data_IF_080512311234
#
_entry.id   IF_080512311234
#
_cell.length_a   1.000
_cell.length_b   1.000
_cell.length_c   1.000
_cell.angle_alpha   90.00
_cell.angle_beta   90.00
_cell.angle_gamma   90.00
#
_symmetry.space_group_name_H-M   'P 1'
#
loop_
_entity.id
_entity.type
_entity.pdbx_description
1 polymer ?
#
# COMPACT_ATOMS: atom_id res chain seq x y z
N UNK A 1 25.46 49.55 -13.80
CA UNK A 1 26.44 48.27 -13.84
C UNK A 1 25.06 47.24 -13.23
N UNK A 2 24.14 47.39 -13.32
CA UNK A 2 23.14 46.83 -13.02
C UNK A 2 22.60 45.62 -13.33
N UNK A 3 23.10 43.94 -13.77
CA UNK A 3 22.90 42.68 -14.20
C UNK A 3 22.92 41.61 -13.75
N UNK A 4 23.40 41.90 -12.28
CA UNK A 4 23.99 40.57 -11.39
C UNK A 4 22.78 40.16 -10.35
N UNK A 5 21.37 40.96 -10.65
CA UNK A 5 20.31 40.08 -9.60
C UNK A 5 19.36 39.49 -10.26
N UNK A 6 18.52 39.64 -11.38
CA UNK A 6 17.94 39.06 -12.02
C UNK A 6 18.35 37.37 -12.26
N UNK A 7 19.70 36.89 -12.39
CA UNK A 7 20.01 35.36 -12.53
C UNK A 7 20.45 34.93 -11.22
N UNK A 8 20.42 35.87 -9.83
CA UNK A 8 20.86 35.14 -8.52
C UNK A 8 19.31 34.80 -8.19
N UNK A 9 18.08 35.61 -9.06
CA UNK A 9 16.57 34.98 -8.51
C UNK A 9 16.47 33.58 -9.51
N UNK A 10 16.80 33.84 -10.63
CA UNK A 10 16.72 32.25 -11.35
C UNK A 10 17.19 31.39 -10.52
N UNK A 11 18.86 31.44 -10.05
CA UNK A 11 19.35 30.53 -9.32
C UNK A 11 18.89 29.49 -7.92
N UNK A 12 18.08 30.74 -7.26
CA UNK A 12 17.19 30.76 -6.47
C UNK A 12 16.12 29.50 -6.38
N UNK A 13 15.38 30.29 -7.69
CA UNK A 13 14.19 29.34 -7.89
C UNK A 13 14.51 28.36 -8.54
N UNK A 14 15.77 27.78 -8.85
CA UNK A 14 16.18 26.24 -9.45
C UNK A 14 16.83 25.76 -8.28
N UNK A 15 16.62 26.16 -7.17
CA UNK A 15 17.20 25.55 -6.13
C UNK A 15 15.70 25.11 -5.16
N UNK A 16 14.77 25.19 -5.66
CA UNK A 16 13.75 24.12 -4.84
C UNK A 16 14.01 22.72 -5.09
N UNK A 17 15.30 21.83 -4.76
CA UNK A 17 15.23 20.67 -5.10
C UNK A 17 13.78 20.67 -4.02
N UNK A 18 13.13 19.72 -5.04
CA UNK A 18 11.86 18.91 -4.23
C UNK A 18 12.73 18.23 -3.15
N UNK A 19 12.17 18.86 -2.15
CA UNK A 19 12.38 18.41 -0.49
C UNK A 19 11.75 17.10 -0.89
N UNK A 20 12.56 15.67 -1.01
CA UNK A 20 12.17 14.42 -1.07
C UNK A 20 11.20 14.16 0.24
N UNK A 21 10.02 14.19 -0.01
CA UNK A 21 8.62 14.04 0.68
C UNK A 21 9.45 12.74 1.57
N UNK A 22 9.64 13.48 2.79
CA UNK A 22 10.57 12.50 4.19
C UNK A 22 9.70 11.49 4.29
N UNK A 23 10.17 10.40 3.54
CA UNK A 23 9.16 8.93 3.79
C UNK A 23 9.10 8.72 4.87
N UNK A 24 9.00 9.39 6.12
CA UNK A 24 9.50 8.80 7.64
C UNK A 24 7.95 7.90 8.19
N UNK A 25 7.92 6.85 8.09
CA UNK A 25 7.40 6.35 9.35
C UNK A 25 7.42 7.05 10.44
N UNK A 26 8.28 7.95 10.99
CA UNK A 26 8.51 8.69 12.26
C UNK A 26 7.33 9.36 12.76
N UNK A 27 7.06 9.24 13.62
CA UNK A 27 5.72 9.77 14.60
C UNK A 27 4.63 9.34 14.38
N UNK A 28 4.74 8.02 12.90
CA UNK A 28 3.43 7.34 13.08
C UNK A 28 3.18 6.17 13.96
N UNK A 29 1.68 6.22 14.59
CA UNK A 29 1.47 4.40 15.47
C UNK A 29 0.11 4.36 15.22
N UNK A 30 -0.31 3.08 14.54
CA UNK A 30 -1.64 2.68 14.32
C UNK A 30 -1.94 2.42 16.09
N UNK A 31 -3.40 2.64 16.00
CA UNK A 31 -4.39 2.36 17.23
C UNK A 31 -5.02 1.29 17.13
N UNK A 32 -4.79 0.71 16.02
CA UNK A 32 -5.10 -1.44 16.01
C UNK A 32 -3.74 -1.86 16.00
N UNK A 33 -4.23 -3.46 16.72
CA UNK A 33 -4.02 -4.60 16.81
C UNK A 33 -3.74 -4.76 15.57
N UNK A 34 -2.63 -5.40 14.76
CA UNK A 34 -2.06 -6.29 13.65
C UNK A 34 -3.71 -7.55 13.41
N UNK A 35 -4.00 -8.30 14.56
CA UNK A 35 -5.43 -9.19 14.33
C UNK A 35 -6.62 -8.54 14.15
N UNK A 36 -6.97 -7.26 14.15
CA UNK A 36 -8.20 -6.47 13.18
C UNK A 36 -7.90 -6.36 12.03
N UNK A 37 -6.40 -6.28 11.78
CA UNK A 37 -6.52 -6.33 9.63
C UNK A 37 -6.09 -7.85 8.96
N UNK A 38 -6.42 -9.04 9.86
CA UNK A 38 -6.37 -10.38 9.43
C UNK A 38 -7.59 -11.17 8.88
N UNK A 39 -7.79 -11.12 7.85
CA UNK A 39 -8.79 -11.81 6.77
C UNK A 39 -9.07 -11.16 5.45
N UNK A 40 -9.84 -11.15 5.44
CA UNK A 40 -10.81 -11.21 3.88
C UNK A 40 -11.52 -9.34 3.71
N UNK A 41 -10.61 -8.79 2.25
CA UNK A 41 -10.66 -7.67 3.09
C UNK A 41 -11.33 -7.18 1.33
N UNK A 42 -12.31 -6.71 0.76
CA UNK A 42 -12.79 -5.88 -0.63
C UNK A 42 -12.05 -4.87 -1.01
N UNK A 43 -11.40 -4.41 -1.91
CA UNK A 43 -11.00 -3.07 -2.12
C UNK A 43 -12.72 -2.40 -3.51
N UNK A 44 -12.72 -1.62 -2.61
CA UNK A 44 -13.96 -0.53 -2.88
C UNK A 44 -13.65 0.58 -3.41
N UNK A 45 -12.90 1.01 -3.17
CA UNK A 45 -12.39 2.61 -3.48
C UNK A 45 -10.73 2.70 -3.86
N UNK A 46 -10.27 3.39 -4.74
CA UNK A 46 -8.75 4.08 -4.38
C UNK A 46 -8.79 5.78 -4.74
N UNK A 47 -7.47 6.40 -4.33
CA UNK A 47 -7.80 7.54 -4.19
C UNK A 47 -5.77 7.76 -5.35
N UNK A 48 -6.28 8.15 -6.49
CA UNK A 48 -5.83 8.42 -7.21
C UNK A 48 -4.09 9.42 -6.92
N UNK A 49 -2.90 9.62 -7.23
CA UNK A 49 -2.13 10.87 -7.02
C UNK A 49 -2.44 11.26 -8.49
N UNK A 50 -1.64 12.04 -8.51
CA UNK A 50 -1.71 13.36 -9.82
C UNK A 50 -1.36 12.79 -11.27
N UNK A 51 -0.37 11.86 -11.15
CA UNK A 51 -0.14 11.17 -12.25
C UNK A 51 -1.00 10.10 -12.97
N UNK A 52 -1.67 9.76 -11.98
CA UNK A 52 -2.65 8.68 -12.33
C UNK A 52 -3.56 8.78 -13.63
N UNK A 53 -3.26 7.77 -14.67
CA UNK A 53 -4.13 7.86 -16.00
C UNK A 53 -5.53 8.15 -16.14
N UNK A 54 -6.03 9.65 -16.28
CA UNK A 54 -7.38 9.70 -16.17
C UNK A 54 -8.52 8.82 -16.76
N UNK A 55 -7.76 8.41 -18.21
CA UNK A 55 -8.60 7.62 -18.92
C UNK A 55 -9.11 6.43 -18.47
N UNK A 56 -8.87 5.70 -16.60
CA UNK A 56 -8.91 4.62 -16.79
C UNK A 56 -10.35 4.95 -16.15
N UNK A 57 -11.17 4.37 -16.60
CA UNK A 57 -12.56 4.82 -15.65
C UNK A 57 -12.79 3.52 -14.91
N UNK A 58 -12.43 2.40 -15.27
CA UNK A 58 -12.76 1.56 -14.83
C UNK A 58 -11.77 0.56 -13.87
N UNK A 59 -12.11 0.73 -12.72
CA UNK A 59 -11.35 -0.03 -11.78
C UNK A 59 -11.66 -1.33 -11.33
N UNK A 60 -10.94 -2.83 -11.60
CA UNK A 60 -11.78 -3.72 -10.76
C UNK A 60 -11.82 -4.09 -9.13
N UNK A 61 -12.55 -4.38 -8.88
CA UNK A 61 -12.77 -4.94 -7.27
C UNK A 61 -12.37 -5.98 -7.20
N UNK A 62 -10.89 -5.94 -6.68
CA UNK A 62 -10.53 -7.42 -6.47
C UNK A 62 -10.27 -7.46 -4.61
N UNK A 63 -10.16 -8.74 -4.09
CA UNK A 63 -10.13 -8.88 -2.93
C UNK A 63 -8.64 -9.00 -2.33
N UNK A 64 -8.55 -8.66 -1.02
CA UNK A 64 -7.42 -8.98 -0.49
C UNK A 64 -7.70 -9.82 1.05
N UNK A 65 -6.75 -11.04 1.10
CA UNK A 65 -6.22 -11.98 2.03
C UNK A 65 -5.27 -11.08 2.79
N UNK A 66 -5.51 -10.65 4.04
CA UNK A 66 -4.23 -10.06 5.26
C UNK A 66 -4.03 -11.33 5.77
N UNK A 67 -2.53 -11.56 6.08
CA UNK A 67 -2.48 -13.10 7.34
C UNK A 67 -1.38 -12.32 7.74
N UNK A 68 -0.86 -12.87 9.18
CA UNK A 68 0.55 -12.63 9.44
C UNK A 68 1.10 -13.95 9.32
N UNK A 69 2.19 -14.06 8.95
CA UNK A 69 3.49 -14.52 9.05
C UNK A 69 4.54 -14.53 9.84
N UNK A 70 5.30 -15.61 10.16
CA UNK A 70 6.37 -15.15 10.92
C UNK A 70 7.78 -15.30 10.59
N UNK A 71 9.06 -14.66 10.75
CA UNK A 71 10.10 -14.85 9.93
C UNK A 71 10.63 -15.67 9.63
N UNK A 72 10.54 -17.05 10.35
CA UNK A 72 11.13 -17.92 10.36
C UNK A 72 10.16 -18.65 8.55
N UNK A 73 9.10 -18.70 8.64
CA UNK A 73 8.24 -19.25 7.38
C UNK A 73 8.55 -18.28 5.92
N UNK A 74 8.65 -17.32 6.28
CA UNK A 74 9.35 -16.25 4.81
C UNK A 74 10.54 -16.34 4.72
N UNK A 75 11.52 -16.85 5.81
CA UNK A 75 12.99 -17.07 5.14
C UNK A 75 12.80 -18.78 4.77
N UNK A 76 11.92 -19.65 5.01
CA UNK A 76 11.85 -20.81 4.44
C UNK A 76 11.40 -20.65 3.17
N UNK A 77 10.13 -19.85 3.03
CA UNK A 77 9.83 -19.76 1.62
C UNK A 77 11.36 -19.08 0.58
N UNK A 78 11.85 -17.68 0.87
CA UNK A 78 12.34 -17.45 0.40
C UNK A 78 13.60 -18.41 -0.34
N UNK A 79 14.23 -19.39 1.09
CA UNK A 79 15.36 -20.63 0.34
C UNK A 79 15.16 -21.41 -0.26
N UNK A 80 13.52 -21.44 -0.48
CA UNK A 80 13.10 -22.95 -1.50
C UNK A 80 12.85 -22.07 -2.57
N UNK A 81 11.98 -20.63 -2.75
CA UNK A 81 11.65 -20.07 -4.34
C UNK A 81 12.76 -19.70 -4.69
N UNK A 82 13.49 -18.70 -3.74
CA UNK A 82 14.54 -17.33 -5.16
C UNK A 82 15.90 -18.02 -4.86
N UNK A 83 16.16 -19.07 -3.99
CA UNK A 83 17.39 -19.89 -4.00
C UNK A 83 18.33 -19.00 -3.24
N UNK A 84 19.68 -19.21 -2.64
CA UNK A 84 20.79 -19.05 -2.00
C UNK A 84 21.22 -17.68 -2.38
N UNK A 85 21.10 -17.92 -4.01
CA UNK A 85 22.00 -16.87 -4.39
C UNK A 85 21.40 -15.37 -4.01
N UNK A 86 20.04 -14.98 -4.10
CA UNK A 86 19.51 -13.40 -3.72
C UNK A 86 19.06 -13.33 -2.40
N UNK A 87 20.40 -13.23 -1.17
CA UNK A 87 19.94 -13.35 -0.03
C UNK A 87 19.34 -11.86 0.15
N UNK A 88 17.99 -11.94 0.66
CA UNK A 88 17.56 -10.66 1.23
C UNK A 88 18.14 -10.36 2.67
N UNK A 89 19.20 -10.11 2.78
CA UNK A 89 19.78 -9.59 3.88
C UNK A 89 19.07 -8.77 4.35
N UNK A 90 17.73 -7.71 4.01
CA UNK A 90 17.19 -7.94 5.16
C UNK A 90 16.06 -8.52 6.03
N UNK A 91 16.00 -9.78 6.01
CA UNK A 91 15.06 -10.61 6.87
C UNK A 91 15.76 -11.23 7.96
N UNK A 92 17.19 -11.53 7.73
CA UNK A 92 18.26 -11.54 8.95
C UNK A 92 18.37 -10.75 10.42
N UNK A 93 17.32 -10.05 10.38
CA UNK A 93 17.31 -9.24 11.67
C UNK A 93 15.90 -9.66 12.18
N UNK A 94 15.55 -10.48 13.04
CA UNK A 94 14.37 -11.33 13.30
C UNK A 94 13.51 -10.66 13.81
N UNK A 95 13.05 -9.41 13.96
CA UNK A 95 11.97 -8.45 15.09
C UNK A 95 10.94 -7.76 14.57
N UNK A 96 10.30 -7.96 14.40
CA UNK A 96 8.83 -7.17 13.89
C UNK A 96 7.85 -7.99 13.54
N UNK A 97 6.64 -7.30 13.30
CA UNK A 97 5.87 -8.01 12.86
C UNK A 97 5.70 -8.16 10.98
N UNK A 98 4.88 -9.10 10.26
CA UNK A 98 5.25 -9.69 9.43
C UNK A 98 3.74 -10.09 8.20
N UNK A 99 3.54 -9.16 7.64
CA UNK A 99 1.95 -9.46 6.81
C UNK A 99 1.84 -9.67 5.61
N UNK A 100 1.82 -10.96 5.55
CA UNK A 100 1.19 -11.14 4.30
C UNK A 100 -0.26 -10.47 4.02
N UNK A 101 -0.07 -10.26 2.15
CA UNK A 101 -1.26 -9.46 1.26
C UNK A 101 -1.15 -10.76 0.01
N UNK A 102 -2.45 -11.18 0.33
CA UNK A 102 -2.76 -12.21 -0.85
C UNK A 102 -4.09 -11.40 -1.29
N UNK A 103 -3.30 -11.10 -3.21
CA UNK A 103 -4.02 -10.28 -4.31
C UNK A 103 -4.89 -11.42 -5.12
N UNK A 104 -6.42 -11.22 -4.77
CA UNK A 104 -7.10 -11.97 -5.90
C UNK A 104 -7.87 -11.39 -7.03
N UNK A 105 -6.86 -11.28 -7.77
CA UNK A 105 -6.81 -10.49 -8.86
C UNK A 105 -6.97 -11.29 -10.66
N UNK A 106 -7.03 -10.85 -11.83
CA UNK A 106 -6.95 -11.31 -12.96
C UNK A 106 -5.52 -12.01 -12.87
N UNK A 107 -4.67 -11.59 -12.14
CA UNK A 107 -3.03 -12.34 -12.21
C UNK A 107 -2.77 -12.10 -10.31
N UNK A 108 -3.11 -13.15 -9.95
CA UNK A 108 -3.31 -13.38 -8.49
C UNK A 108 -1.19 -13.32 -7.85
N UNK A 109 -1.13 -12.86 -6.94
CA UNK A 109 0.35 -12.58 -6.45
C UNK A 109 0.16 -12.34 -5.43
N UNK A 110 0.98 -12.46 -4.24
CA UNK A 110 1.07 -12.76 -2.54
C UNK A 110 2.64 -11.51 -2.54
N UNK A 111 2.27 -10.54 -1.40
CA UNK A 111 3.30 -9.34 -0.82
C UNK A 111 3.22 -9.57 0.16
N UNK A 112 4.52 -9.70 0.64
CA UNK A 112 4.85 -10.12 2.31
C UNK A 112 5.65 -8.30 2.73
N UNK A 113 5.53 -8.19 3.65
CA UNK A 113 5.77 -6.66 3.96
C UNK A 113 5.99 -6.45 5.72
N UNK A 114 7.39 -6.28 6.02
CA UNK A 114 7.76 -6.08 7.30
C UNK A 114 7.38 -5.10 8.31
N UNK A 115 7.06 -5.25 9.65
CA UNK A 115 6.99 -3.71 10.09
C UNK A 115 8.47 -2.89 9.95
N UNK A 116 8.43 -1.63 9.73
CA UNK A 116 9.65 -1.03 10.25
C UNK A 116 9.27 -0.75 12.03
N UNK A 117 11.03 -0.84 12.60
CA UNK A 117 11.36 -1.25 13.97
C UNK A 117 10.42 -0.10 14.65
N UNK A 118 9.73 -0.71 15.88
CA UNK A 118 8.78 0.35 16.38
C UNK A 118 7.81 1.33 16.17
N UNK A 119 7.89 1.01 14.92
CA UNK A 119 6.21 1.64 14.31
C UNK A 119 5.24 0.59 14.22
N UNK A 120 4.06 0.85 15.05
CA UNK A 120 2.89 -0.01 14.14
C UNK A 120 2.20 0.50 13.03
N UNK A 121 1.65 -0.66 12.47
CA UNK A 121 1.13 -0.17 11.22
C UNK A 121 2.23 -0.02 10.52
N UNK A 122 3.06 0.58 10.50
CA UNK A 122 3.76 0.87 8.77
C UNK A 122 4.82 -0.36 8.65
N UNK A 123 4.57 -0.56 7.51
CA UNK A 123 5.37 -1.66 6.74
C UNK A 123 6.17 -1.54 5.42
N UNK A 124 7.52 -1.92 5.48
CA UNK A 124 8.16 -2.00 4.19
C UNK A 124 7.76 -3.18 3.47
N UNK A 125 7.61 -3.37 2.35
CA UNK A 125 7.45 -4.51 1.36
C UNK A 125 9.30 -4.95 1.29
N UNK A 126 8.93 -6.79 1.77
CA UNK A 126 10.33 -7.55 1.67
C UNK A 126 10.00 -8.46 0.63
N UNK A 127 8.98 -8.94 0.00
CA UNK A 127 8.58 -9.86 -1.41
C UNK A 127 7.78 -9.81 -1.30
N UNK A 128 7.76 -9.61 -3.24
CA UNK A 128 6.24 -10.25 -4.31
C UNK A 128 6.57 -11.31 -4.82
N UNK A 129 5.47 -12.05 -5.12
CA UNK A 129 5.64 -13.46 -5.72
C UNK A 129 3.93 -13.28 -6.70
N UNK A 130 4.42 -13.62 -8.06
CA UNK A 130 3.12 -14.00 -8.73
C UNK A 130 2.81 -15.34 -8.15
N UNK A 131 1.41 -15.79 -8.44
CA UNK A 131 0.41 -16.83 -7.92
C UNK A 131 1.02 -18.08 -9.36
N UNK A 132 0.78 -17.56 -10.48
CA UNK A 132 0.39 -18.36 -11.46
C UNK A 132 1.81 -18.10 -12.14
N UNK A 133 3.07 -18.05 -11.81
CA UNK A 133 4.52 -18.18 -12.29
C UNK A 133 5.39 -18.57 -11.49
N UNK A 134 5.96 -19.23 -12.18
CA UNK A 134 7.54 -19.89 -11.63
C UNK A 134 8.78 -19.37 -12.23
N UNK A 135 8.28 -18.25 -12.68
CA UNK A 135 9.26 -17.14 -13.62
C UNK A 135 9.51 -15.72 -12.07
N UNK A 136 11.11 -15.99 -11.40
CA UNK A 136 11.33 -15.23 -10.36
C UNK A 136 11.84 -13.90 -10.55
N UNK A 137 11.85 -13.40 -12.09
CA UNK A 137 12.63 -12.84 -12.48
C UNK A 137 11.60 -11.22 -12.20
N UNK A 138 10.44 -11.31 -11.24
CA UNK A 138 9.49 -10.11 -10.67
C UNK A 138 9.61 -10.59 -9.15
N UNK A 139 10.33 -11.12 -8.56
CA UNK A 139 10.73 -11.30 -7.22
C UNK A 139 11.21 -9.64 -7.16
N UNK A 140 10.44 -8.36 -7.10
CA UNK A 140 11.08 -7.11 -6.90
C UNK A 140 11.11 -7.01 -5.63
N UNK A 141 12.47 -6.92 -4.70
CA UNK A 141 12.31 -6.15 -3.35
C UNK A 141 12.01 -4.87 -3.83
N UNK A 142 10.69 -4.86 -3.74
CA UNK A 142 10.59 -2.97 -3.82
C UNK A 142 10.56 -2.32 -2.62
N UNK A 143 11.22 -1.49 -2.39
CA UNK A 143 11.63 -0.79 -0.42
C UNK A 143 10.66 0.60 -0.61
N UNK A 144 9.47 -0.44 -1.28
CA UNK A 144 8.03 0.57 -0.48
C UNK A 144 7.52 0.35 0.47
N UNK A 145 7.43 1.40 1.16
CA UNK A 145 6.50 1.93 2.70
C UNK A 145 5.14 1.82 1.99
N UNK A 146 4.25 1.44 2.96
CA UNK A 146 2.96 1.27 3.06
C UNK A 146 2.14 2.08 4.68
N UNK A 147 1.85 2.83 4.82
CA UNK A 147 0.74 2.72 5.82
C UNK A 147 -0.25 1.81 6.49
N UNK A 148 -0.41 1.01 6.92
CA UNK A 148 -1.89 0.25 7.12
C UNK A 148 -2.77 1.37 8.09
N UNK A 149 -4.47 2.26 7.83
CA UNK A 149 -5.02 2.77 9.30
C UNK A 149 -6.50 2.22 9.05
N UNK A 150 -6.86 1.48 9.92
CA UNK A 150 -7.66 1.08 10.88
C UNK A 150 -8.91 2.43 10.71
N UNK A 151 -9.96 2.98 9.90
CA UNK A 151 -10.48 3.78 10.42
C UNK A 151 -12.30 3.15 11.02
N UNK A 152 -12.31 3.53 11.98
CA UNK A 152 -14.23 2.93 12.61
C UNK A 152 -15.17 4.06 12.38
N UNK A 153 -15.93 3.08 11.91
CA UNK A 153 -17.18 4.41 11.13
C UNK A 153 -18.44 3.62 12.34
N UNK A 154 -19.23 4.87 12.04
CA UNK A 154 -20.55 4.86 13.01
C UNK A 154 -21.58 3.51 12.42
N UNK A 155 -21.37 3.26 11.15
CA UNK A 155 -22.32 2.50 9.91
C UNK A 155 -22.03 1.23 10.27
N UNK A 156 -23.31 0.30 10.36
CA UNK A 156 -23.01 -1.21 10.66
C UNK A 156 -22.22 -2.03 9.04
N UNK A 157 -21.89 -1.23 8.90
CA UNK A 157 -20.93 -1.78 7.57
C UNK A 157 -19.08 -2.32 8.36
N UNK A 158 -19.07 -1.82 9.38
CA UNK A 158 -17.81 -1.55 10.39
C UNK A 158 -16.55 -1.31 9.80
N UNK A 159 -15.27 -1.38 10.24
CA UNK A 159 -14.34 -0.05 9.76
C UNK A 159 -13.89 0.07 8.37
N UNK A 160 -13.53 1.16 7.72
CA UNK A 160 -12.22 1.18 6.47
C UNK A 160 -11.07 0.59 7.04
N UNK A 161 -10.31 -0.03 6.75
CA UNK A 161 -8.92 -0.55 6.13
C UNK A 161 -8.27 0.38 4.81
N UNK A 162 -7.66 0.99 4.95
CA UNK A 162 -6.72 2.65 4.78
C UNK A 162 -5.26 1.52 4.24
N UNK A 163 -4.76 1.39 2.91
CA UNK A 163 -3.46 0.98 2.78
C UNK A 163 -2.78 2.36 2.25
N UNK A 164 -2.06 3.79 2.56
CA UNK A 164 -1.69 4.33 2.00
C UNK A 164 -0.04 4.02 1.75
N UNK A 165 -0.01 4.01 0.07
CA UNK A 165 1.54 3.64 -1.10
C UNK A 165 1.79 5.23 -0.39
N UNK A 166 3.13 5.03 -0.91
CA UNK A 166 4.31 5.93 -1.17
C UNK A 166 4.98 6.59 -2.52
N UNK A 167 4.99 7.24 -3.41
CA UNK A 167 5.72 7.18 -4.75
C UNK A 167 5.09 6.34 -5.58
N UNK A 168 3.54 5.35 -5.22
CA UNK A 168 2.85 4.75 -6.63
C UNK A 168 1.87 5.92 -7.06
N UNK A 169 1.11 5.47 -8.24
CA UNK A 169 0.09 5.93 -8.84
C UNK A 169 -1.12 6.20 -8.28
N UNK A 170 -0.89 5.33 -7.04
CA UNK A 170 -2.30 4.98 -6.15
C UNK A 170 -2.06 5.89 -5.06
N UNK A 171 -2.49 6.79 -4.25
CA UNK A 171 -2.33 7.13 -2.88
C UNK A 171 -2.63 6.08 -1.98
N UNK A 172 -3.99 5.91 -2.30
CA UNK A 172 -4.45 5.49 -1.11
C UNK A 172 -5.44 4.40 -1.51
N UNK A 173 -5.54 3.07 -0.88
CA UNK A 173 -6.06 1.92 -1.37
C UNK A 173 -6.83 1.68 -0.16
N UNK A 174 -8.74 1.64 -0.37
CA UNK A 174 -9.75 1.75 0.59
C UNK A 174 -10.61 0.69 0.15
N UNK A 175 -10.06 0.00 1.52
CA UNK A 175 -10.86 -1.57 2.01
C UNK A 175 -12.44 -1.41 2.88
N UNK A 176 -12.96 -2.30 2.53
CA UNK A 176 -13.89 -2.93 3.25
C UNK A 176 -14.15 -4.78 3.43
N UNK A 177 -14.97 -4.76 4.58
CA UNK A 177 -15.41 -6.38 4.82
C UNK A 177 -16.44 -7.22 3.90
N UNK A 178 -16.90 -5.43 3.33
CA UNK A 178 -17.90 -6.39 2.50
C UNK A 178 -17.56 -5.60 1.06
N UNK A 179 -17.95 -6.17 -0.18
CA UNK A 179 -18.13 -5.61 -1.05
C UNK A 179 -19.63 -4.02 -1.57
N UNK A 180 -18.89 -3.36 -2.37
CA UNK A 180 -19.38 -2.04 -2.67
C UNK A 180 -19.10 -0.83 -1.49
N UNK A 181 -19.27 0.09 -2.02
CA UNK A 181 -18.99 1.83 -1.04
C UNK A 181 -20.17 2.83 -1.46
N UNK A 182 -21.13 3.53 -1.18
CA UNK A 182 -21.10 4.73 -1.53
C UNK A 182 -20.30 5.98 -1.46
N UNK A 183 -20.59 6.53 -2.35
CA UNK A 183 -19.61 8.13 -2.13
C UNK A 183 -19.98 9.00 -1.05
N UNK A 184 -21.10 8.86 -0.14
CA UNK A 184 -21.37 9.38 0.85
C UNK A 184 -20.53 8.58 2.14
N UNK A 185 -20.00 7.19 2.26
CA UNK A 185 -19.70 6.09 2.78
C UNK A 185 -18.03 7.12 3.07
N UNK A 186 -17.64 7.01 1.90
CA UNK A 186 -16.47 7.44 1.61
C UNK A 186 -15.82 8.65 2.19
N UNK A 187 -16.62 10.27 3.01
CA UNK A 187 -16.33 11.11 2.95
C UNK A 187 -15.21 10.93 4.04
N UNK A 188 -15.51 10.29 5.44
CA UNK A 188 -14.71 10.07 6.30
C UNK A 188 -12.98 9.63 5.66
N UNK A 189 -12.92 8.91 4.83
CA UNK A 189 -11.87 8.54 4.43
C UNK A 189 -11.59 9.80 3.91
N UNK A 190 -12.04 10.43 2.74
CA UNK A 190 -11.96 11.59 1.86
C UNK A 190 -11.27 13.00 2.80
N UNK A 191 -11.51 12.86 3.60
CA UNK A 191 -11.51 13.81 5.26
C UNK A 191 -10.22 13.53 5.58
N UNK A 192 -10.01 12.43 6.56
CA UNK A 192 -8.78 12.00 6.85
C UNK A 192 -7.65 11.85 6.37
N UNK A 193 -7.38 11.62 4.66
CA UNK A 193 -6.23 11.51 3.74
C UNK A 193 -6.06 12.91 3.69
N UNK A 194 -7.05 13.64 3.55
CA UNK A 194 -6.98 14.92 2.84
C UNK A 194 -6.18 15.38 4.29
N UNK A 195 -6.25 15.54 5.48
CA UNK A 195 -6.01 16.07 6.69
C UNK A 195 -3.98 15.32 6.54
N UNK A 196 -3.96 14.43 6.56
CA UNK A 196 -2.65 13.69 6.77
C UNK A 196 -1.47 13.71 5.46
N UNK A 197 -2.57 14.44 4.24
CA UNK A 197 -1.40 14.34 2.88
C UNK A 197 -1.74 15.58 2.32
N UNK A 198 -2.93 16.82 2.96
CA UNK A 198 -3.34 17.36 2.07
C UNK A 198 -4.33 17.00 0.80
N UNK A 199 -4.73 18.22 0.30
CA UNK A 199 -5.84 18.03 -0.80
C UNK A 199 -5.66 16.70 -1.77
N UNK A 200 -6.41 15.95 -1.48
CA UNK A 200 -6.62 14.30 -2.35
C UNK A 200 -7.36 14.67 -3.66
N UNK A 201 -6.85 13.99 -4.39
CA UNK A 201 -7.89 13.44 -5.05
C UNK A 201 -9.00 13.06 -5.44
N UNK A 202 -10.58 12.91 -6.23
CA UNK A 202 -11.51 12.27 -5.73
C UNK A 202 -11.60 10.95 -5.52
N UNK A 203 -11.88 10.27 -4.52
CA UNK A 203 -11.82 8.83 -4.60
C UNK A 203 -12.91 8.37 -6.04
N UNK A 204 -11.79 7.23 -6.57
CA UNK A 204 -12.52 6.59 -7.60
C UNK A 204 -13.51 4.87 -7.08
N UNK A 205 -14.57 5.11 -7.07
CA UNK A 205 -14.95 3.66 -6.35
C UNK A 205 -14.82 3.24 -7.33
N UNK A 206 -14.70 1.37 -6.56
CA UNK A 206 -14.74 0.47 -7.91
C UNK A 206 -16.05 0.15 -8.43
N UNK A 207 -16.17 -0.47 -9.65
CA UNK A 207 -17.68 -0.27 -9.86
C UNK A 207 -17.87 -2.07 -10.48
N UNK A 208 -16.52 -2.53 -11.01
CA UNK A 208 -16.48 -3.92 -11.29
C UNK A 208 -16.42 -4.80 -10.58
N UNK A 209 -17.31 -5.82 -10.31
CA UNK A 209 -16.53 -7.32 -9.26
C UNK A 209 -15.62 -8.15 -10.13
N UNK A 210 -14.99 -8.72 -9.11
CA UNK A 210 -13.69 -9.17 -9.72
C UNK A 210 -14.64 -11.17 -9.77
N UNK A 211 -14.48 -11.19 -10.78
CA UNK A 211 -14.56 -13.30 -10.70
C UNK A 211 -13.35 -13.76 -9.96
N UNK A 212 -13.84 -14.48 -9.04
CA UNK A 212 -12.56 -15.04 -7.70
C UNK A 212 -12.44 -16.36 -8.82
N UNK A 213 -11.21 -16.18 -9.20
CA UNK A 213 -10.58 -17.68 -9.81
C UNK A 213 -10.00 -18.69 -9.31
N UNK A 214 -9.51 -18.35 -7.95
CA UNK A 214 -8.96 -18.88 -6.92
C UNK A 214 -10.41 -19.76 -6.33
N UNK A 215 -11.32 -19.36 -6.43
CA UNK A 215 -12.83 -20.53 -5.89
C UNK A 215 -13.02 -21.43 -7.37
N UNK A 216 -12.49 -21.47 -8.50
CA UNK A 216 -13.08 -22.40 -9.19
C UNK A 216 -11.79 -23.63 -9.43
N UNK A 217 -10.88 -23.44 -8.31
CA UNK A 217 -10.32 -24.72 -8.36
C UNK A 217 -10.22 -25.31 -7.24
#
# INVERSE_FOLDING_TARGET
>A
MELLYPLLYLILLSRTEAKGISWSCDDYQANFTVKEVVGTWHVVAIIPEKLFPDNQNKLTCYKVEFSETDAAGLQWLVNNTVGSKHKVDRLTNSEGTIIRQRYHSERPFDVWSKSVEDVNGCFKQVLSLDTDKTELSKAITHDDMMQLHLLETNDQAGPFLLQMLWGRMISVVVYRRHEGVTQEELKPVYEMTSELRGPQRIPRICDRPFRDVLKEI
#
